data_IF_162543042022
#
_entry.id   IF_162543042022
#
_cell.length_a   1.000
_cell.length_b   1.000
_cell.length_c   1.000
_cell.angle_alpha   90.00
_cell.angle_beta   90.00
_cell.angle_gamma   90.00
#
_symmetry.space_group_name_H-M   'P 1'
#
loop_
_entity.id
_entity.type
_entity.pdbx_description
1 polymer ?
#
# COMPACT_ATOMS: atom_id res chain seq x y z
N UNK A 1 -6.34 19.58 -0.66
CA UNK A 1 -5.29 19.44 -1.64
C UNK A 1 -5.35 18.14 -2.74
N UNK A 2 -5.06 18.08 -3.78
CA UNK A 2 -4.99 16.69 -4.51
C UNK A 2 -3.58 17.00 -4.83
N UNK A 3 -3.09 15.51 -4.80
CA UNK A 3 -1.89 15.14 -4.91
C UNK A 3 -1.28 14.36 -3.41
N UNK A 4 -0.05 13.82 -3.09
CA UNK A 4 1.01 14.30 -4.40
C UNK A 4 1.12 13.15 -4.87
N UNK A 5 1.85 13.05 -5.97
CA UNK A 5 2.24 12.07 -7.06
C UNK A 5 2.78 10.84 -5.96
N UNK A 6 3.93 10.78 -5.60
CA UNK A 6 4.91 10.10 -5.36
C UNK A 6 4.55 9.36 -3.72
N UNK A 7 4.30 8.25 -3.66
CA UNK A 7 4.30 7.02 -1.80
C UNK A 7 5.36 7.67 -1.25
N UNK A 8 6.12 8.77 -1.73
CA UNK A 8 7.37 9.06 -0.57
C UNK A 8 7.04 10.33 -0.36
N UNK A 9 6.24 11.17 -0.95
CA UNK A 9 5.87 12.71 -0.13
C UNK A 9 4.70 12.21 0.44
N UNK A 10 3.75 11.56 0.16
CA UNK A 10 2.52 11.16 0.59
C UNK A 10 2.38 11.70 2.13
N UNK A 11 3.38 10.47 3.10
CA UNK A 11 3.62 11.22 4.62
C UNK A 11 3.39 12.17 5.01
N UNK A 12 4.36 13.21 4.15
CA UNK A 12 4.28 14.48 4.99
C UNK A 12 3.62 15.46 4.61
N UNK A 13 3.08 15.19 3.34
CA UNK A 13 1.71 16.19 3.38
C UNK A 13 0.97 15.47 3.71
N UNK A 14 0.05 14.55 3.44
CA UNK A 14 -1.10 14.14 4.54
C UNK A 14 -0.89 14.53 6.37
N UNK A 15 0.50 14.44 6.91
CA UNK A 15 0.37 14.53 8.13
C UNK A 15 0.23 16.43 8.31
N UNK A 16 0.55 17.40 7.27
CA UNK A 16 0.34 18.87 7.06
C UNK A 16 -1.10 18.66 7.20
N UNK A 17 -1.86 18.40 5.99
CA UNK A 17 -3.55 18.09 5.69
C UNK A 17 -4.22 17.58 7.35
N UNK A 18 -3.61 16.91 8.12
CA UNK A 18 -4.58 16.11 9.11
C UNK A 18 -4.18 17.17 10.44
N UNK A 19 -2.85 18.00 10.67
CA UNK A 19 -2.78 18.59 11.35
C UNK A 19 -3.80 20.13 11.23
N UNK A 20 -4.05 20.63 9.94
CA UNK A 20 -5.00 21.99 9.64
C UNK A 20 -6.51 21.57 9.65
N UNK A 21 -6.39 20.18 9.10
CA UNK A 21 -8.12 19.55 8.96
C UNK A 21 -8.75 19.97 7.44
N UNK A 22 -7.38 19.35 6.66
CA UNK A 22 -8.03 19.89 5.36
C UNK A 22 -7.64 18.16 4.66
N UNK A 23 -8.25 17.73 3.77
CA UNK A 23 -8.02 16.23 3.13
C UNK A 23 -7.41 16.53 2.09
N UNK A 24 -6.15 15.39 1.73
CA UNK A 24 -5.28 15.53 0.68
C UNK A 24 -5.49 13.90 0.23
N UNK A 25 -6.01 14.32 -1.14
CA UNK A 25 -6.26 12.85 -1.80
C UNK A 25 -5.68 13.25 -3.25
N UNK A 26 -4.53 11.94 -3.10
CA UNK A 26 -3.40 11.42 -3.95
C UNK A 26 -4.69 10.50 -5.26
N UNK A 27 -3.59 10.99 -6.11
CA UNK A 27 -4.25 9.99 -7.12
C UNK A 27 -3.36 9.09 -8.17
N UNK A 28 -2.38 8.75 -7.02
CA UNK A 28 -1.01 7.48 -7.62
C UNK A 28 -0.39 7.03 -6.37
N UNK A 29 -0.23 7.65 -5.37
CA UNK A 29 0.15 7.11 -3.92
C UNK A 29 -0.05 5.57 -3.55
N UNK A 30 0.56 4.61 -4.11
CA UNK A 30 -0.12 2.82 -3.90
C UNK A 30 0.49 2.38 -2.66
N UNK A 31 1.39 2.99 -1.45
CA UNK A 31 2.27 2.46 -0.41
C UNK A 31 0.98 2.11 0.17
N UNK A 32 0.91 0.71 1.00
CA UNK A 32 0.29 0.08 1.66
C UNK A 32 0.21 1.32 3.46
N UNK A 33 1.06 1.92 3.97
CA UNK A 33 1.03 2.69 5.13
C UNK A 33 0.24 3.51 5.12
N UNK A 34 0.17 4.26 3.78
CA UNK A 34 -1.21 5.23 3.89
C UNK A 34 -2.15 5.01 4.17
N UNK A 35 -2.52 3.53 4.27
CA UNK A 35 -3.97 2.94 4.59
C UNK A 35 -4.51 3.61 6.30
N UNK A 36 -3.19 3.83 6.80
CA UNK A 36 -3.72 3.55 8.43
C UNK A 36 -4.03 4.92 8.46
N UNK A 37 -5.50 4.71 9.51
CA UNK A 37 -6.55 5.89 9.61
C UNK A 37 -6.05 6.24 11.11
N UNK A 38 -5.06 6.28 11.38
CA UNK A 38 -5.15 6.47 12.86
C UNK A 38 -3.30 7.27 12.51
N UNK A 39 -2.68 7.02 11.89
CA UNK A 39 -1.80 8.05 11.22
C UNK A 39 -1.85 8.79 10.50
N UNK A 40 -2.58 8.62 9.37
CA UNK A 40 -3.17 9.38 8.26
C UNK A 40 -4.69 9.58 8.19
N UNK A 41 -4.91 9.99 9.32
CA UNK A 41 -6.66 10.32 9.32
C UNK A 41 -7.88 11.64 7.91
N UNK A 42 -6.68 12.36 7.76
CA UNK A 42 -7.17 13.47 6.82
C UNK A 42 -7.06 13.07 4.67
N UNK A 43 -6.38 11.43 5.05
CA UNK A 43 -5.52 11.45 3.98
C UNK A 43 -6.25 10.28 2.70
N UNK A 44 -6.98 10.67 1.66
CA UNK A 44 -7.21 9.73 0.66
C UNK A 44 -6.70 9.43 -0.57
N UNK A 45 -7.39 8.68 -1.22
CA UNK A 45 -6.41 8.55 -2.82
C UNK A 45 -7.73 7.70 -3.44
N UNK A 46 -7.31 8.28 -4.85
CA UNK A 46 -8.38 7.32 -6.17
C UNK A 46 -7.87 5.87 -6.71
N UNK A 47 -6.61 5.83 -6.34
CA UNK A 47 -6.08 4.40 -6.68
C UNK A 47 -5.92 3.26 -5.47
N UNK A 48 -6.14 1.94 -5.73
CA UNK A 48 -6.03 1.12 -4.75
C UNK A 48 -4.81 1.04 -3.93
N UNK A 49 -4.76 0.33 -3.06
CA UNK A 49 -3.16 -0.17 -1.89
C UNK A 49 -2.10 -1.04 -2.92
N UNK A 50 -1.25 -0.85 -3.25
CA UNK A 50 -0.21 -1.97 -3.70
C UNK A 50 -0.92 -3.70 -3.05
N UNK A 51 -1.30 -3.43 -1.70
CA UNK A 51 -1.77 -4.61 -1.09
C UNK A 51 -3.27 -5.31 -1.76
N UNK A 52 -3.41 -4.78 -2.82
CA UNK A 52 -4.73 -5.50 -3.77
C UNK A 52 -4.15 -6.33 -4.62
N UNK A 53 -2.94 -5.73 -5.10
CA UNK A 53 -2.08 -6.56 -6.44
C UNK A 53 -1.53 -7.76 -5.28
N UNK A 54 -1.06 -7.49 -4.16
CA UNK A 54 -0.40 -8.53 -3.30
C UNK A 54 -1.43 -9.67 -2.64
N UNK A 55 -2.41 -9.27 -2.57
CA UNK A 55 -3.41 -10.11 -2.02
C UNK A 55 -4.32 -11.22 -3.77
N UNK A 56 -4.02 -10.89 -4.94
CA UNK A 56 -4.30 -11.17 -6.00
C UNK A 56 -3.32 -11.90 -6.53
N UNK A 57 -2.23 -11.94 -6.43
CA UNK A 57 -1.52 -13.00 -6.29
C UNK A 57 -1.22 -13.98 -5.42
N UNK A 58 -1.52 -14.08 -4.12
CA UNK A 58 -1.72 -14.78 -3.38
C UNK A 58 -2.99 -15.58 -3.64
N UNK A 59 -3.93 -15.24 -3.98
CA UNK A 59 -5.05 -15.90 -4.33
C UNK A 59 -4.82 -16.76 -5.66
N UNK A 60 -4.02 -16.09 -6.85
CA UNK A 60 -3.70 -16.95 -7.55
C UNK A 60 -2.57 -18.25 -7.20
N UNK A 61 -2.03 -18.06 -6.38
CA UNK A 61 -0.93 -19.50 -6.18
C UNK A 61 -1.87 -20.09 -5.20
N UNK A 62 -2.60 -19.91 -4.73
CA UNK A 62 -3.75 -20.94 -4.16
C UNK A 62 -5.17 -21.46 -5.07
N UNK A 63 -5.07 -20.57 -6.20
CA UNK A 63 -5.93 -21.52 -7.08
C UNK A 63 -5.58 -22.48 -7.70
N UNK A 64 -4.17 -22.10 -8.06
CA UNK A 64 -3.19 -23.48 -9.19
C UNK A 64 -2.88 -24.09 -8.07
N UNK A 65 -3.16 -24.78 -6.41
CA UNK A 65 -2.34 -25.03 -5.56
C UNK A 65 -0.77 -25.28 -5.77
N UNK A 66 -0.54 -24.16 -5.73
CA UNK A 66 0.88 -24.18 -5.28
C UNK A 66 1.47 -24.01 -3.85
N UNK A 67 2.47 -25.11 -3.92
CA UNK A 67 2.88 -24.87 -2.33
C UNK A 67 4.08 -24.74 -1.89
N UNK A 68 4.52 -23.73 -3.37
CA UNK A 68 6.36 -23.22 -3.09
C UNK A 68 6.31 -22.09 -3.72
N UNK A 69 7.05 -21.05 -3.18
CA UNK A 69 7.31 -19.87 -3.93
C UNK A 69 8.36 -19.16 -3.37
N UNK A 70 9.10 -18.48 -4.14
CA UNK A 70 10.15 -17.53 -3.44
C UNK A 70 10.07 -15.97 -3.87
N UNK A 71 9.91 -15.15 -2.99
CA UNK A 71 9.52 -14.05 -3.48
C UNK A 71 10.70 -12.76 -3.64
N UNK A 72 11.21 -12.13 -4.77
CA UNK A 72 12.34 -11.04 -4.69
C UNK A 72 11.51 -9.79 -4.88
N UNK A 73 12.47 -9.02 -4.07
CA UNK A 73 11.56 -7.70 -4.13
C UNK A 73 12.93 -6.56 -4.44
N UNK A 74 12.52 -5.49 -4.79
CA UNK A 74 13.79 -4.67 -4.29
C UNK A 74 13.43 -4.38 -2.47
N UNK A 75 14.70 -3.75 -2.11
CA UNK A 75 14.51 -3.60 -0.77
C UNK A 75 13.88 -1.80 -0.42
N UNK A 76 12.36 -1.48 -0.51
CA UNK A 76 12.16 -0.57 -0.28
C UNK A 76 10.40 -0.66 0.22
N UNK A 77 9.71 0.36 0.48
CA UNK A 77 8.66 0.10 1.36
C UNK A 77 7.46 -0.50 0.26
N UNK A 78 7.52 -0.17 -1.16
CA UNK A 78 6.53 -1.00 -2.09
C UNK A 78 7.24 -2.70 -1.94
N UNK A 79 8.30 -3.00 -2.34
CA UNK A 79 8.66 -4.42 -2.20
C UNK A 79 8.64 -5.24 -0.70
N UNK A 80 8.77 -4.53 0.43
CA UNK A 80 8.79 -4.97 1.95
C UNK A 80 6.98 -5.04 1.77
N UNK A 81 6.37 -4.17 1.55
CA UNK A 81 5.32 -4.18 1.58
C UNK A 81 4.42 -5.25 0.69
N UNK A 82 4.56 -5.66 -0.21
CA UNK A 82 4.08 -6.67 -1.20
C UNK A 82 4.40 -7.92 -0.59
N UNK A 83 5.76 -7.81 -0.17
CA UNK A 83 6.24 -9.55 0.20
C UNK A 83 5.51 -9.44 1.27
N UNK A 84 5.76 -8.81 2.45
CA UNK A 84 4.65 -8.98 3.79
C UNK A 84 3.18 -9.18 3.13
N UNK A 85 2.75 -8.97 2.64
CA UNK A 85 1.18 -8.89 2.39
C UNK A 85 0.58 -10.61 1.51
N UNK A 86 1.50 -11.01 0.72
CA UNK A 86 1.70 -12.06 0.48
C UNK A 86 1.99 -13.36 0.65
N UNK A 87 3.25 -13.15 1.60
CA UNK A 87 3.25 -13.92 2.36
C UNK A 87 2.07 -14.48 3.68
N UNK A 88 1.76 -13.14 3.99
CA UNK A 88 0.80 -13.26 5.24
C UNK A 88 -0.81 -13.69 4.70
N UNK A 89 -0.66 -13.91 3.36
CA UNK A 89 -2.24 -14.76 2.47
C UNK A 89 -1.66 -16.08 1.93
N UNK A 90 -0.73 -15.92 1.63
CA UNK A 90 0.07 -17.66 1.41
C UNK A 90 0.12 -18.63 2.49
N UNK A 91 0.52 -18.33 3.23
CA UNK A 91 1.51 -18.95 4.71
C UNK A 91 -0.31 -19.16 5.91
N UNK A 92 -1.24 -18.66 5.06
CA UNK A 92 -2.47 -18.97 6.33
C UNK A 92 -3.03 -20.38 5.90
#
# INVERSE_FOLDING_TARGET
>A
IVGPGYSSEAPIIAGIGARIGIPVISQSATGPTLSNRNAYPAFYRTVPSDNAAALAIAQLFLNYNWTSCQIIYQNDAFGNGGATAITNAFLK
#
